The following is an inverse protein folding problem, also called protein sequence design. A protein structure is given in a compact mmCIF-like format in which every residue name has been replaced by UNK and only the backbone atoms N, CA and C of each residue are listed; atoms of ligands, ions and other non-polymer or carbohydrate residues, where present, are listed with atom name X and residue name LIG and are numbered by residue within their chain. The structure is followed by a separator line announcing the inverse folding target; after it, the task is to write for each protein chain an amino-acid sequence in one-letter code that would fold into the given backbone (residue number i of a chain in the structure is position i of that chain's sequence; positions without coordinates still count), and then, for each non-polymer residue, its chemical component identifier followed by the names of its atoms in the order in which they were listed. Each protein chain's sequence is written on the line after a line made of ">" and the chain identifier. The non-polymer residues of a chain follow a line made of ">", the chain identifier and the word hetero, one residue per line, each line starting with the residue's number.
data_IF_301458860147
#
_entry.id   IF_301458860147
#
_cell.length_a   1.000
_cell.length_b   1.000
_cell.length_c   1.000
_cell.angle_alpha   90.00
_cell.angle_beta   90.00
_cell.angle_gamma   90.00
#
_symmetry.space_group_name_H-M   'P 1'
#
loop_
_entity.id
_entity.type
_entity.pdbx_description
1 polymer ?
#
# COMPACT_ATOMS: atom_id res chain seq x y z
N UNK A 1 7.58 53.09 48.09
CA UNK A 1 7.47 52.80 46.81
C UNK A 1 8.06 51.10 46.15
N UNK A 2 6.34 50.81 45.90
CA UNK A 2 6.50 49.20 45.48
C UNK A 2 6.11 49.41 44.13
N UNK A 3 7.27 48.30 43.18
CA UNK A 3 7.24 48.01 41.92
C UNK A 3 6.32 46.97 41.74
N UNK A 4 5.34 47.38 40.35
CA UNK A 4 4.51 46.50 40.47
C UNK A 4 4.98 45.95 38.99
N UNK A 5 5.64 44.30 38.91
CA UNK A 5 5.87 44.12 37.88
C UNK A 5 4.77 43.10 37.61
N UNK A 6 4.30 43.56 35.68
CA UNK A 6 3.84 42.74 35.05
C UNK A 6 4.01 42.25 34.39
N UNK A 7 3.85 40.86 34.38
CA UNK A 7 4.52 39.75 33.32
C UNK A 7 3.52 39.06 32.12
N UNK A 8 3.55 39.30 30.75
CA UNK A 8 3.88 39.70 29.91
C UNK A 8 3.82 37.90 29.27
N UNK A 9 2.99 37.27 29.44
CA UNK A 9 2.49 36.29 29.01
C UNK A 9 2.52 35.82 27.71
N UNK A 10 3.33 35.50 26.81
CA UNK A 10 3.32 35.33 25.51
C UNK A 10 2.77 34.02 25.11
N UNK A 11 1.43 34.29 24.24
CA UNK A 11 0.64 32.32 24.03
C UNK A 11 1.13 32.37 22.77
N UNK A 12 1.77 31.53 22.56
CA UNK A 12 2.61 30.94 21.24
C UNK A 12 1.44 30.02 20.37
N UNK A 13 0.29 30.66 19.82
CA UNK A 13 -1.02 29.76 19.66
C UNK A 13 -0.14 28.75 17.98
N UNK A 14 0.28 27.20 18.40
CA UNK A 14 0.46 26.80 17.10
C UNK A 14 -0.91 26.59 16.55
N UNK A 15 -0.72 26.73 15.14
CA UNK A 15 -1.57 26.90 14.01
C UNK A 15 -1.22 25.17 13.59
N UNK A 16 -2.53 24.10 13.83
CA UNK A 16 -2.06 23.19 13.42
C UNK A 16 -2.44 23.38 11.62
N UNK A 17 -1.48 23.32 11.12
CA UNK A 17 -1.42 23.37 9.35
C UNK A 17 -2.55 21.95 9.06
N UNK A 18 -3.89 21.57 9.52
CA UNK A 18 -4.67 20.86 8.27
C UNK A 18 -4.57 20.13 7.50
N UNK A 19 -3.60 19.66 6.85
CA UNK A 19 -3.06 18.74 6.00
C UNK A 19 -4.50 18.29 4.96
N UNK A 20 -4.24 19.57 3.87
CA UNK A 20 -5.75 19.40 3.23
C UNK A 20 -5.67 17.78 2.23
N UNK A 21 -6.78 17.23 1.89
CA UNK A 21 -7.04 15.92 0.91
C UNK A 21 -5.56 15.78 -0.27
N UNK A 22 -5.20 14.80 -0.41
CA UNK A 22 -4.50 14.63 -1.82
C UNK A 22 -5.32 15.31 -2.69
N UNK A 23 -5.22 15.71 -4.03
CA UNK A 23 -6.18 16.08 -5.07
C UNK A 23 -6.54 14.67 -5.66
N UNK A 24 -8.03 14.57 -5.81
CA UNK A 24 -8.65 14.09 -6.31
C UNK A 24 -8.03 13.59 -8.44
N UNK A 25 -7.48 11.88 -8.51
CA UNK A 25 -6.62 12.04 -9.70
C UNK A 25 -7.25 10.65 -10.29
N UNK A 26 -7.95 10.33 -11.45
CA UNK A 26 -8.76 9.55 -12.15
C UNK A 26 -8.20 9.22 -13.29
N UNK A 27 -6.93 9.72 -13.84
CA UNK A 27 -6.09 9.36 -15.31
C UNK A 27 -4.89 9.10 -15.02
N UNK A 28 -4.27 8.35 -15.67
CA UNK A 28 -2.83 8.47 -15.60
C UNK A 28 -2.22 7.64 -17.01
N UNK A 29 -1.63 8.59 -17.53
CA UNK A 29 -1.10 8.06 -19.24
C UNK A 29 0.18 6.85 -18.75
N UNK A 30 -0.16 6.12 -19.70
CA UNK A 30 1.49 5.31 -19.82
C UNK A 30 3.08 6.11 -19.70
N UNK A 31 2.75 7.02 -19.79
CA UNK A 31 4.09 7.41 -19.83
C UNK A 31 4.33 8.69 -17.89
N UNK A 32 3.12 8.68 -17.46
CA UNK A 32 3.30 8.97 -16.08
C UNK A 32 2.76 7.43 -15.21
N UNK A 33 2.69 6.53 -15.69
CA UNK A 33 3.11 5.64 -14.90
C UNK A 33 4.60 4.95 -15.30
N UNK A 34 5.12 5.11 -16.34
CA UNK A 34 6.77 5.15 -16.39
C UNK A 34 7.16 6.08 -15.40
N UNK A 35 7.05 7.23 -15.20
CA UNK A 35 7.66 8.25 -14.41
C UNK A 35 7.40 7.77 -12.99
N UNK A 36 6.18 7.10 -12.61
CA UNK A 36 6.32 6.72 -10.89
C UNK A 36 7.14 5.62 -11.31
N UNK A 37 7.22 4.45 -12.07
CA UNK A 37 8.27 3.62 -12.03
C UNK A 37 9.58 4.01 -11.70
N UNK A 38 9.65 4.85 -12.77
CA UNK A 38 11.70 5.57 -12.44
C UNK A 38 11.84 6.35 -11.04
N UNK A 39 10.92 6.87 -10.68
CA UNK A 39 10.95 7.72 -9.76
C UNK A 39 10.76 6.26 -8.59
N UNK A 40 9.95 5.38 -8.22
CA UNK A 40 10.00 4.54 -7.23
C UNK A 40 11.22 3.38 -6.99
N UNK A 41 11.74 3.80 -8.53
CA UNK A 41 12.76 2.71 -8.32
C UNK A 41 14.42 3.36 -7.28
N UNK A 42 14.11 5.02 -8.15
CA UNK A 42 15.09 5.89 -7.42
C UNK A 42 15.16 6.37 -5.89
N UNK A 43 13.55 6.23 -5.48
CA UNK A 43 13.35 6.11 -4.02
C UNK A 43 13.57 4.91 -2.96
N UNK A 44 13.87 3.81 -4.10
CA UNK A 44 14.05 2.79 -3.32
C UNK A 44 15.20 2.67 -2.48
N UNK A 45 15.32 2.29 -1.23
CA UNK A 45 16.24 2.17 -0.15
C UNK A 45 16.93 0.57 -0.10
N UNK A 46 18.01 0.31 0.73
CA UNK A 46 18.23 -0.75 1.14
C UNK A 46 17.64 -1.25 1.88
N UNK A 47 16.74 -2.99 1.99
CA UNK A 47 15.84 -3.61 3.01
C UNK A 47 14.73 -3.33 2.67
N UNK A 48 14.74 -2.00 1.81
CA UNK A 48 12.60 -1.75 2.26
C UNK A 48 12.21 -2.97 1.16
N UNK A 49 11.23 -3.45 1.14
CA UNK A 49 10.73 -4.59 0.40
C UNK A 49 10.06 -4.40 -0.94
N UNK A 50 9.31 -3.09 -0.64
CA UNK A 50 7.99 -2.29 -1.35
C UNK A 50 8.51 -0.34 -1.13
N UNK A 51 8.08 -0.29 -2.36
CA UNK A 51 8.04 1.18 -2.62
C UNK A 51 6.38 1.30 -3.34
N UNK A 52 5.95 2.15 -3.06
CA UNK A 52 4.40 2.81 -3.61
C UNK A 52 4.16 3.73 -3.92
N UNK A 53 3.84 4.43 -4.98
CA UNK A 53 3.50 5.44 -5.83
C UNK A 53 1.99 5.65 -6.60
N UNK A 54 1.12 6.32 -5.64
CA UNK A 54 0.22 6.27 -6.38
C UNK A 54 -0.11 6.66 -8.15
N UNK A 55 -0.98 6.22 -9.03
CA UNK A 55 -1.41 6.07 -10.00
C UNK A 55 -2.60 7.05 -10.16
N UNK A 56 -3.79 6.48 -9.15
CA UNK A 56 -4.90 6.99 -9.29
C UNK A 56 -5.25 7.62 -7.82
N UNK A 57 -6.39 8.24 -7.62
CA UNK A 57 -7.07 8.82 -6.09
C UNK A 57 -8.16 9.17 -6.47
N UNK A 58 -9.31 8.38 -6.10
CA UNK A 58 -10.73 8.38 -6.51
C UNK A 58 -11.09 7.78 -5.06
N UNK A 59 -11.31 8.49 -3.93
CA UNK A 59 -12.25 7.87 -2.39
C UNK A 59 -13.42 6.75 -3.20
N UNK A 60 -13.65 6.28 -2.64
CA UNK A 60 -13.12 5.04 -2.01
C UNK A 60 -11.83 4.09 -2.70
N UNK A 61 -11.89 4.30 -4.06
CA UNK A 61 -10.89 3.70 -4.85
C UNK A 61 -9.37 4.39 -4.92
N UNK A 62 -8.58 3.61 -5.54
CA UNK A 62 -7.49 3.43 -5.18
C UNK A 62 -6.31 2.89 -6.22
N UNK A 63 -5.15 3.33 -6.97
CA UNK A 63 -4.52 2.52 -7.78
C UNK A 63 -2.97 2.87 -7.41
N UNK A 64 -1.94 2.25 -7.01
CA UNK A 64 -0.88 2.53 -6.66
C UNK A 64 -0.05 1.64 -7.74
N UNK A 65 1.19 2.37 -8.19
CA UNK A 65 2.77 1.55 -8.46
C UNK A 65 3.16 0.69 -7.10
N UNK A 66 3.67 -0.72 -7.67
CA UNK A 66 4.44 -1.12 -6.34
C UNK A 66 5.94 -1.57 -7.08
N UNK A 67 6.80 -0.98 -6.56
CA UNK A 67 8.24 -1.34 -6.61
C UNK A 67 8.80 -2.09 -5.82
N UNK A 68 8.76 -3.60 -6.23
CA UNK A 68 8.94 -4.86 -4.69
C UNK A 68 10.56 -5.58 -5.49
N UNK A 69 11.66 -5.49 -4.59
CA UNK A 69 12.83 -6.13 -4.66
C UNK A 69 13.22 -6.98 -3.90
N UNK A 70 12.47 -7.36 -3.12
CA UNK A 70 12.47 -8.42 -2.06
C UNK A 70 10.77 -8.62 -1.77
N UNK A 71 11.14 -10.26 -0.91
CA UNK A 71 10.06 -10.76 -0.14
C UNK A 71 9.58 -9.13 1.01
N UNK A 72 8.57 -9.01 1.10
CA UNK A 72 7.64 -8.44 2.11
C UNK A 72 6.61 -9.35 2.92
N UNK A 73 5.81 -8.51 4.20
CA UNK A 73 5.18 -9.41 4.46
C UNK A 73 3.97 -9.73 4.06
N UNK A 74 3.29 -11.15 4.74
CA UNK A 74 2.05 -11.39 4.05
C UNK A 74 0.95 -10.43 4.77
N UNK A 75 -0.14 -10.59 4.01
CA UNK A 75 -1.35 -9.21 4.59
C UNK A 75 -2.38 -10.18 4.00
N UNK A 76 -3.72 -10.12 5.00
CA UNK A 76 -4.77 -10.45 4.46
C UNK A 76 -6.28 -8.68 4.76
N UNK A 77 -6.51 -8.20 3.74
CA UNK A 77 -7.29 -7.13 4.04
C UNK A 77 -8.89 -7.74 4.10
N UNK A 78 -9.47 -7.18 5.43
CA UNK A 78 -10.63 -8.11 5.60
C UNK A 78 -12.11 -8.02 4.63
N UNK A 79 -11.80 -6.37 4.19
CA UNK A 79 -12.95 -5.43 3.90
C UNK A 79 -12.60 -5.00 2.28
N UNK A 80 -11.66 -5.66 1.83
CA UNK A 80 -11.27 -5.21 0.44
C UNK A 80 -10.84 -6.43 -0.30
N UNK A 81 -11.11 -6.55 -1.84
CA UNK A 81 -10.32 -7.38 -2.65
C UNK A 81 -9.09 -6.58 -3.18
N UNK A 82 -7.89 -7.52 -3.10
CA UNK A 82 -6.71 -6.77 -3.79
C UNK A 82 -6.36 -7.17 -5.34
N UNK A 83 -6.53 -6.34 -6.14
CA UNK A 83 -6.28 -6.99 -7.72
C UNK A 83 -4.79 -6.31 -7.97
N UNK A 84 -4.31 -6.64 -8.74
CA UNK A 84 -2.61 -6.76 -9.24
C UNK A 84 -2.36 -6.87 -11.03
N UNK A 85 -1.86 -6.25 -11.29
CA UNK A 85 -1.93 -6.28 -13.04
C UNK A 85 -0.32 -6.44 -12.96
N UNK A 86 0.56 -7.46 -13.46
CA UNK A 86 2.12 -7.31 -13.45
C UNK A 86 2.68 -6.54 -14.67
N UNK A 87 2.94 -5.64 -14.59
CA UNK A 87 3.67 -4.27 -15.10
C UNK A 87 5.00 -4.82 -15.87
N UNK A 88 5.75 -5.81 -14.96
CA UNK A 88 7.63 -6.02 -15.37
C UNK A 88 7.49 -7.03 -14.10
N UNK A 89 8.71 -8.13 -14.55
CA UNK A 89 9.22 -8.80 -13.94
C UNK A 89 8.37 -9.98 -13.22
N UNK A 90 8.63 -10.71 -12.32
CA UNK A 90 7.88 -12.10 -12.30
C UNK A 90 8.09 -12.27 -11.01
N UNK A 91 7.52 -13.34 -10.12
CA UNK A 91 7.27 -13.60 -8.51
C UNK A 91 6.23 -15.17 -8.47
N UNK A 92 6.47 -15.44 -7.25
CA UNK A 92 5.68 -16.63 -6.60
C UNK A 92 4.54 -16.25 -5.57
N UNK A 93 3.23 -15.86 -6.24
CA UNK A 93 2.41 -15.51 -5.42
C UNK A 93 1.61 -16.58 -5.13
N UNK A 94 1.72 -16.87 -3.18
CA UNK A 94 0.92 -17.42 -2.62
C UNK A 94 -0.62 -16.81 -2.04
N UNK A 95 -1.80 -17.51 -2.30
CA UNK A 95 -2.69 -16.62 -1.65
C UNK A 95 -3.60 -18.30 -0.97
N UNK A 96 -4.42 -17.55 -0.09
CA UNK A 96 -5.12 -18.28 0.79
C UNK A 96 -4.54 -19.20 2.20
N UNK A 97 -5.17 -20.22 2.74
CA UNK A 97 -4.15 -20.52 3.70
C UNK A 97 -4.50 -20.34 4.97
N UNK A 98 -3.50 -19.38 5.95
CA UNK A 98 -3.27 -19.16 7.09
C UNK A 98 -1.95 -18.63 7.42
N UNK A 99 -2.22 -16.75 7.87
CA UNK A 99 -0.90 -16.27 7.97
C UNK A 99 -0.19 -16.74 9.55
N UNK A 100 1.26 -16.68 9.00
CA UNK A 100 2.01 -17.19 9.85
C UNK A 100 2.38 -16.01 11.44
N UNK A 101 2.76 -16.11 12.41
CA UNK A 101 2.70 -15.12 13.57
C UNK A 101 1.84 -13.76 13.00
N UNK A 102 1.02 -13.85 12.92
CA UNK A 102 -0.23 -13.11 12.62
C UNK A 102 -0.29 -12.03 13.91
N UNK A 103 -1.09 -10.79 13.05
CA UNK A 103 -1.11 -9.62 13.59
C UNK A 103 -1.36 -8.78 13.00
N UNK A 104 -2.68 -8.00 14.07
CA UNK A 104 -3.76 -6.93 13.41
C UNK A 104 -2.90 -5.66 13.23
N UNK A 105 -2.67 -4.92 12.07
CA UNK A 105 -2.29 -3.65 11.97
C UNK A 105 -3.19 -2.74 11.98
N UNK A 106 -4.06 -2.63 11.48
CA UNK A 106 -5.42 -2.03 12.17
C UNK A 106 -7.02 -2.44 11.74
N UNK A 107 -7.80 -2.05 11.96
CA UNK A 107 -9.42 -1.96 11.97
C UNK A 107 -9.73 -3.31 10.91
N UNK A 108 -8.69 -3.77 9.91
CA UNK A 108 -9.55 -3.77 8.75
C UNK A 108 -7.84 -5.11 8.12
N UNK A 109 -6.86 -4.84 8.30
CA UNK A 109 -5.61 -5.29 7.79
C UNK A 109 -4.93 -5.76 8.82
N UNK A 110 -4.71 -7.22 8.32
CA UNK A 110 -3.67 -8.37 9.20
C UNK A 110 -2.30 -8.18 8.64
N UNK A 111 -1.39 -8.77 9.24
CA UNK A 111 0.03 -8.71 8.51
C UNK A 111 0.28 -10.44 8.78
N UNK A 112 1.40 -11.04 8.65
CA UNK A 112 2.38 -11.97 9.37
C UNK A 112 3.37 -12.06 8.04
N UNK A 113 4.36 -13.10 9.04
CA UNK A 113 5.76 -13.42 8.19
C UNK A 113 5.53 -14.02 6.80
N UNK A 114 4.48 -15.04 6.54
CA UNK A 114 4.37 -16.03 5.61
C UNK A 114 3.05 -16.54 6.16
N UNK A 115 2.79 -17.41 4.82
CA UNK A 115 1.45 -18.35 4.84
C UNK A 115 1.67 -19.67 4.84
N UNK A 116 0.81 -20.33 5.42
CA UNK A 116 1.12 -21.77 5.26
C UNK A 116 0.01 -22.53 4.82
N UNK A 117 -0.40 -23.50 4.17
CA UNK A 117 -1.24 -23.93 3.67
C UNK A 117 -2.18 -23.13 2.56
N UNK A 118 -1.21 -22.54 1.50
CA UNK A 118 -2.44 -21.34 0.82
C UNK A 118 -1.40 -22.28 -0.61
N UNK A 119 -2.20 -21.61 -1.55
CA UNK A 119 -1.67 -22.11 -3.20
C UNK A 119 -0.80 -21.24 -3.82
N UNK A 120 0.50 -21.87 -4.11
CA UNK A 120 1.51 -20.69 -4.74
C UNK A 120 1.11 -21.06 -6.27
N UNK A 121 1.49 -19.76 -6.98
CA UNK A 121 1.44 -19.56 -8.40
C UNK A 121 2.00 -17.93 -9.06
N UNK A 122 3.21 -19.11 -10.10
CA UNK A 122 3.63 -18.26 -11.30
C UNK A 122 2.96 -17.10 -11.38
N UNK A 123 3.65 -15.63 -11.02
CA UNK A 123 3.19 -14.56 -11.93
C UNK A 123 4.33 -14.00 -12.54
N UNK A 124 3.68 -13.36 -13.52
CA UNK A 124 4.80 -12.78 -14.27
C UNK A 124 4.15 -11.23 -15.14
N UNK A 125 4.96 -10.58 -16.47
CA UNK A 125 4.60 -8.91 -16.61
C UNK A 125 3.28 -10.20 -17.93
N UNK A 126 2.69 -8.67 -17.93
CA UNK A 126 0.96 -9.18 -18.43
C UNK A 126 -0.10 -10.08 -17.53
N UNK A 127 0.46 -10.65 -16.06
CA UNK A 127 -1.00 -11.35 -16.06
C UNK A 127 -1.94 -10.24 -15.27
N UNK A 128 -2.43 -10.83 -14.62
CA UNK A 128 -3.48 -9.96 -13.93
C UNK A 128 -4.32 -11.38 -12.92
N UNK A 129 -4.37 -10.62 -11.91
CA UNK A 129 -4.63 -11.52 -10.32
C UNK A 129 -5.60 -10.83 -9.59
N UNK A 130 -6.48 -11.19 -8.79
CA UNK A 130 -7.40 -11.01 -7.69
C UNK A 130 -7.76 -11.54 -7.17
N UNK A 131 -7.09 -11.15 -5.71
CA UNK A 131 -7.07 -12.05 -4.33
C UNK A 131 -8.95 -11.30 -3.25
N UNK A 132 -9.74 -12.12 -3.45
CA UNK A 132 -10.88 -11.65 -2.17
C UNK A 132 -10.51 -10.88 -1.49
N UNK A 133 -11.21 -10.45 -0.72
CA UNK A 133 -11.32 -10.27 0.81
C UNK A 133 -10.97 -11.01 1.66
N UNK A 134 -10.79 -11.25 2.81
CA UNK A 134 -10.41 -11.84 3.85
C UNK A 134 -9.12 -13.34 3.67
N UNK A 135 -8.57 -12.90 2.04
CA UNK A 135 -8.17 -13.79 2.17
C UNK A 135 -6.05 -13.75 2.21
N UNK A 136 -5.49 -14.22 2.56
CA UNK A 136 -4.32 -14.22 2.75
C UNK A 136 -3.42 -14.36 1.26
N UNK A 137 -2.48 -12.68 1.24
CA UNK A 137 -1.82 -13.24 0.28
C UNK A 137 -0.35 -12.99 0.56
N UNK A 138 0.59 -13.29 -0.52
CA UNK A 138 2.01 -13.04 -0.50
C UNK A 138 3.05 -13.53 -0.84
N UNK A 139 3.93 -12.38 -1.94
CA UNK A 139 4.62 -12.74 -2.60
C UNK A 139 5.80 -13.83 -2.09
N UNK A 140 5.89 -14.71 -2.24
CA UNK A 140 7.18 -15.76 -1.22
C UNK A 140 8.08 -15.92 -2.17
N UNK A 141 8.47 -15.87 -3.09
CA UNK A 141 10.02 -15.24 -4.03
C UNK A 141 9.19 -14.11 -4.88
N UNK A 142 10.48 -13.38 -5.39
CA UNK A 142 10.33 -12.40 -6.12
C UNK A 142 11.95 -12.66 -7.38
N UNK A 143 11.81 -12.31 -8.81
CA UNK A 143 12.80 -13.09 -9.29
C UNK A 143 13.50 -11.20 -9.76
N UNK A 144 14.34 -11.18 -9.00
CA UNK A 144 14.99 -9.66 -9.42
C UNK A 144 14.22 -8.83 -8.73
N UNK A 145 12.99 -8.35 -9.13
CA UNK A 145 11.85 -7.25 -9.17
C UNK A 145 10.80 -7.76 -9.91
N UNK A 146 9.68 -7.49 -8.85
CA UNK A 146 8.47 -7.44 -9.80
C UNK A 146 7.66 -5.95 -9.92
N UNK A 147 6.90 -5.47 -10.43
CA UNK A 147 6.49 -4.43 -10.72
C UNK A 147 4.88 -4.34 -11.11
N UNK A 148 4.47 -3.69 -10.15
CA UNK A 148 2.60 -3.99 -10.26
C UNK A 148 1.51 -2.85 -9.96
N UNK A 149 0.79 -2.53 -10.93
CA UNK A 149 -0.39 -1.73 -10.45
C UNK A 149 -1.09 -2.73 -9.18
N UNK A 150 -1.50 -2.00 -8.70
CA UNK A 150 -2.51 -2.57 -7.54
C UNK A 150 -3.69 -1.85 -6.82
N UNK A 151 -4.59 -2.39 -7.56
CA UNK A 151 -6.36 -1.94 -6.58
C UNK A 151 -6.68 -1.98 -5.19
N UNK A 152 -7.39 -1.45 -4.47
CA UNK A 152 -8.12 -1.87 -3.57
C UNK A 152 -9.54 -1.79 -4.28
N UNK A 153 -10.41 -2.67 -3.88
CA UNK A 153 -11.74 -3.17 -4.46
C UNK A 153 -12.68 -2.65 -2.68
N UNK A 154 -13.15 -2.27 -2.72
CA UNK A 154 -13.90 -2.06 -1.13
C UNK A 154 -15.65 -3.24 -1.31
N UNK A 155 -15.49 -4.14 -0.51
CA UNK A 155 -16.54 -4.77 -0.70
C UNK A 155 -17.90 -3.97 -0.86
N UNK A 156 -19.11 -4.23 -1.91
CA UNK A 156 -20.41 -3.66 -1.84
C UNK A 156 -20.98 -3.92 -0.10
N UNK A 157 -21.33 -2.85 -0.06
CA UNK A 157 -21.71 -2.46 1.17
C UNK A 157 -20.88 -1.78 3.04
N UNK A 158 -19.84 -2.00 2.82
CA UNK A 158 -18.74 -1.23 3.64
C UNK A 158 -18.83 0.08 3.03
N UNK A 159 -20.22 0.87 3.28
CA UNK A 159 -19.71 2.40 2.60
C UNK A 159 -19.55 2.83 4.41
N UNK A 160 -18.43 3.45 4.07
CA UNK A 160 -17.52 4.17 5.40
C UNK A 160 -18.53 5.50 5.60
N UNK A 161 -18.87 5.94 6.74
CA UNK A 161 -19.66 6.61 7.29
C UNK A 161 -19.35 8.19 6.72
#
# INVERSE_FOLDING_TARGET
>A
MRALAISLILTIGAAAWAQQPAPTKTYASAADVAALWAKAKADHKDGQAIVAEPILRLAPYGANLEYRSSVGAASVHEKEAKLFYVIDGSAILMTGGKLKEEKRTNAENLTGTGIEDGKSQRVAKGDFVIVPENTPHWFSSIDGTIVLMSLHVPRSGSAQP
#
